data_IF_455968758986
#
_entry.id   IF_455968758986
#
_cell.length_a   1.000
_cell.length_b   1.000
_cell.length_c   1.000
_cell.angle_alpha   90.00
_cell.angle_beta   90.00
_cell.angle_gamma   90.00
#
_symmetry.space_group_name_H-M   'P 1'
#
loop_
_entity.id
_entity.type
_entity.pdbx_description
1 polymer ?
#
# COMPACT_ATOMS: atom_id res chain seq x y z
N UNK A 1 -34.10 8.01 10.12
CA UNK A 1 -33.95 7.04 9.09
C UNK A 1 -32.64 6.55 9.77
N UNK A 2 -32.45 5.34 8.78
CA UNK A 2 -31.26 4.41 8.80
C UNK A 2 -30.74 4.13 7.28
N UNK A 3 -29.43 3.53 7.47
CA UNK A 3 -28.90 3.17 6.23
C UNK A 3 -28.43 1.61 6.33
N UNK A 4 -29.16 1.33 5.17
CA UNK A 4 -28.75 -0.32 5.05
C UNK A 4 -27.69 0.26 3.25
N UNK A 5 -26.40 -0.42 4.15
CA UNK A 5 -25.12 -0.67 3.34
C UNK A 5 -25.26 -2.20 2.68
N UNK A 6 -25.47 -2.16 1.73
CA UNK A 6 -25.47 -3.76 1.03
C UNK A 6 -23.84 -4.03 0.54
N UNK A 7 -23.23 -4.51 1.38
CA UNK A 7 -21.82 -4.44 0.84
C UNK A 7 -21.42 -6.03 -0.60
N UNK A 8 -22.58 -6.35 -1.15
CA UNK A 8 -22.43 -7.62 -2.15
C UNK A 8 -21.12 -7.49 -3.25
N UNK A 9 -20.47 -8.71 -3.39
CA UNK A 9 -19.42 -8.82 -4.17
C UNK A 9 -20.06 -8.67 -5.86
N UNK A 10 -19.02 -8.08 -6.85
CA UNK A 10 -19.42 -8.28 -7.75
C UNK A 10 -19.11 -9.82 -8.72
N UNK A 11 -20.45 -10.19 -9.78
CA UNK A 11 -20.27 -10.75 -10.33
C UNK A 11 -20.29 -10.36 -12.04
N UNK A 12 -18.37 -10.86 -12.41
CA UNK A 12 -18.14 -12.26 -12.05
C UNK A 12 -16.83 -11.19 -10.73
N UNK A 13 -16.64 -12.01 -9.88
CA UNK A 13 -15.29 -11.68 -9.06
C UNK A 13 -14.28 -10.61 -9.73
N UNK A 14 -14.08 -9.27 -8.83
CA UNK A 14 -13.21 -8.39 -8.46
C UNK A 14 -12.01 -9.20 -8.99
N UNK A 15 -10.66 -8.41 -9.72
CA UNK A 15 -9.37 -9.26 -9.52
C UNK A 15 -8.80 -9.45 -8.42
N UNK A 16 -9.30 -10.72 -8.04
CA UNK A 16 -8.20 -11.22 -7.05
C UNK A 16 -7.03 -11.39 -6.75
N UNK A 17 -6.26 -11.03 -7.44
CA UNK A 17 -4.77 -10.72 -6.65
C UNK A 17 -4.12 -9.45 -6.19
N UNK A 18 -5.81 -8.46 -6.40
CA UNK A 18 -5.39 -7.27 -5.08
C UNK A 18 -5.50 -7.61 -4.10
N UNK A 19 -4.63 -7.08 -3.33
CA UNK A 19 -3.87 -7.19 -2.06
C UNK A 19 -5.15 -6.95 -0.72
N UNK A 20 -6.44 -6.34 -1.30
CA UNK A 20 -7.38 -5.91 -0.56
C UNK A 20 -9.30 -6.49 -1.22
N UNK A 21 -10.12 -6.53 -0.25
CA UNK A 21 -11.31 -6.75 -0.80
C UNK A 21 -11.70 -5.19 -1.56
N UNK A 22 -13.14 -5.49 -2.51
CA UNK A 22 -13.40 -4.45 -3.48
C UNK A 22 -13.85 -3.13 -2.20
N UNK A 23 -14.53 -3.72 -1.08
CA UNK A 23 -14.88 -2.71 0.15
C UNK A 23 -13.86 -1.47 0.89
N UNK A 24 -12.76 -2.31 0.92
CA UNK A 24 -11.45 -1.47 1.02
C UNK A 24 -10.92 -1.29 0.08
N UNK A 25 -10.93 -1.67 -0.89
CA UNK A 25 -10.07 -0.95 -1.86
C UNK A 25 -9.90 0.55 -1.41
N UNK A 26 -8.66 0.96 -1.88
CA UNK A 26 -8.00 2.52 -1.27
C UNK A 26 -7.87 2.97 -2.54
N UNK A 27 -9.48 4.14 -2.77
CA UNK A 27 -9.16 5.54 -4.14
C UNK A 27 -8.76 6.58 -3.49
N UNK A 28 -7.67 7.10 -3.89
CA UNK A 28 -6.69 8.31 -3.46
C UNK A 28 -6.68 8.02 -1.82
N UNK A 29 -6.16 6.54 -1.49
CA UNK A 29 -5.58 6.17 0.09
C UNK A 29 -6.66 5.95 0.64
N UNK A 30 -7.71 6.62 0.13
CA UNK A 30 -8.90 6.18 1.27
C UNK A 30 -10.16 4.73 0.68
N UNK A 31 -10.14 4.33 1.53
CA UNK A 31 -10.98 2.79 1.16
C UNK A 31 -12.44 3.20 0.75
N UNK A 32 -12.65 2.56 -0.55
CA UNK A 32 -13.91 3.08 -0.53
C UNK A 32 -15.42 2.79 0.14
N UNK A 33 -15.13 1.84 1.48
CA UNK A 33 -16.28 2.19 2.34
C UNK A 33 -16.38 3.48 3.14
N UNK A 34 -15.29 4.49 3.37
CA UNK A 34 -15.06 5.22 4.01
C UNK A 34 -15.77 6.53 3.14
N UNK A 35 -15.71 6.27 1.80
CA UNK A 35 -16.86 7.42 1.13
C UNK A 35 -18.44 7.33 1.40
N UNK A 36 -18.18 6.22 1.69
CA UNK A 36 -20.02 6.09 2.21
C UNK A 36 -20.47 6.38 3.32
N UNK A 37 -19.17 5.89 4.52
CA UNK A 37 -19.41 7.12 5.62
C UNK A 37 -19.52 8.49 6.00
N UNK A 38 -19.20 9.37 4.88
CA UNK A 38 -18.88 10.25 4.76
C UNK A 38 -20.29 10.73 3.76
N UNK A 39 -20.79 10.10 3.26
CA UNK A 39 -21.90 10.80 1.96
C UNK A 39 -22.99 10.02 3.29
N UNK A 40 -23.12 9.21 4.33
CA UNK A 40 -24.45 8.86 4.88
C UNK A 40 -24.30 10.20 5.75
N UNK A 41 -23.16 10.26 6.55
CA UNK A 41 -23.23 11.74 7.40
C UNK A 41 -23.46 12.96 6.56
N UNK A 42 -22.95 13.28 5.17
CA UNK A 42 -23.34 14.37 4.62
C UNK A 42 -25.26 14.52 4.62
N UNK A 43 -25.55 13.49 3.84
CA UNK A 43 -26.96 12.90 4.25
C UNK A 43 -27.71 13.21 5.57
N UNK A 44 -27.32 13.01 6.40
CA UNK A 44 -27.98 13.47 8.06
C UNK A 44 -28.21 11.66 8.18
N UNK A 45 -27.85 10.91 7.69
CA UNK A 45 -28.06 9.81 8.53
C UNK A 45 -26.79 8.86 9.06
N UNK A 46 -27.18 8.82 10.47
CA UNK A 46 -25.93 7.87 11.28
C UNK A 46 -25.92 6.78 11.62
N UNK A 47 -27.18 6.05 11.58
CA UNK A 47 -27.36 4.57 11.98
C UNK A 47 -27.12 3.87 10.47
N UNK A 48 -26.33 3.16 10.45
CA UNK A 48 -25.96 2.07 9.36
C UNK A 48 -25.49 0.49 9.25
N UNK A 49 -26.38 -0.01 8.94
CA UNK A 49 -26.67 -1.75 9.08
C UNK A 49 -26.19 -2.05 7.64
N UNK A 50 -25.03 -2.83 7.78
CA UNK A 50 -23.77 -2.93 7.13
C UNK A 50 -23.76 -4.52 6.56
N UNK A 51 -24.59 -4.78 5.18
CA UNK A 51 -24.42 -6.86 5.31
C UNK A 51 -23.41 -7.03 5.19
N UNK A 52 -22.77 -7.58 5.45
CA UNK A 52 -21.30 -7.98 4.68
C UNK A 52 -20.78 -9.61 4.17
N UNK A 53 -20.42 -9.47 3.05
CA UNK A 53 -20.31 -10.81 2.32
C UNK A 53 -19.04 -11.38 2.13
N UNK A 54 -18.29 -10.38 2.70
CA UNK A 54 -16.83 -11.37 2.84
C UNK A 54 -16.54 -12.38 4.00
N UNK A 55 -15.57 -13.41 3.45
CA UNK A 55 -15.67 -14.57 4.37
C UNK A 55 -14.90 -14.43 5.72
N UNK A 56 -14.06 -12.95 5.59
CA UNK A 56 -13.37 -12.62 6.66
C UNK A 56 -13.73 -11.33 7.51
N UNK A 57 -13.91 -11.38 8.89
CA UNK A 57 -14.69 -9.99 9.19
C UNK A 57 -13.42 -8.69 9.11
N UNK A 58 -13.20 -8.32 7.86
CA UNK A 58 -12.17 -7.43 7.82
C UNK A 58 -12.52 -6.00 7.99
N UNK A 59 -13.94 -6.03 7.72
CA UNK A 59 -14.52 -4.61 8.08
C UNK A 59 -14.78 -4.35 9.44
N UNK A 60 -15.54 -5.65 9.98
CA UNK A 60 -15.84 -4.86 11.06
C UNK A 60 -14.75 -5.08 12.53
N UNK A 61 -13.76 -5.94 11.94
CA UNK A 61 -12.48 -5.57 12.66
C UNK A 61 -11.51 -4.57 12.29
N UNK A 62 -11.72 -3.66 11.41
CA UNK A 62 -11.53 -2.45 10.89
C UNK A 62 -12.33 -1.11 11.56
N UNK A 63 -13.25 -1.35 11.75
CA UNK A 63 -13.92 -0.01 11.93
C UNK A 63 -14.72 -0.13 12.95
N UNK A 64 -15.24 -1.21 13.92
CA UNK A 64 -16.10 -1.83 15.16
C UNK A 64 -17.27 -1.07 14.85
N UNK A 65 -17.42 -0.32 16.40
CA UNK A 65 -18.74 0.51 15.86
C UNK A 65 -19.07 1.59 15.42
N UNK A 66 -17.82 1.87 14.28
CA UNK A 66 -18.04 3.02 13.49
C UNK A 66 -17.79 4.49 14.19
N UNK A 67 -17.88 4.08 15.57
CA UNK A 67 -17.87 5.09 16.47
C UNK A 67 -16.67 6.80 16.03
N UNK A 68 -15.26 6.24 15.84
CA UNK A 68 -14.40 6.80 15.18
C UNK A 68 -15.01 7.67 14.20
N UNK A 69 -15.75 7.35 12.96
CA UNK A 69 -16.17 8.16 12.11
C UNK A 69 -17.36 8.61 12.05
N UNK A 70 -17.83 8.73 13.32
CA UNK A 70 -19.04 9.68 13.79
C UNK A 70 -20.71 8.58 13.02
N UNK A 71 -20.39 7.52 13.02
CA UNK A 71 -21.51 7.11 12.98
C UNK A 71 -21.86 5.69 13.59
N UNK A 72 -23.11 4.61 13.66
CA UNK A 72 -23.37 3.99 14.52
C UNK A 72 -23.11 2.54 13.68
N UNK A 73 -22.87 1.50 13.17
CA UNK A 73 -22.14 0.60 12.28
C UNK A 73 -23.16 -0.54 13.13
N UNK A 74 -23.75 -1.52 12.42
CA UNK A 74 -24.18 -3.02 12.98
C UNK A 74 -23.71 -3.36 11.98
N UNK A 75 -23.38 -4.65 11.91
CA UNK A 75 -23.10 -6.22 10.79
C UNK A 75 -23.88 -7.22 11.14
N UNK A 76 -24.42 -7.44 9.63
CA UNK A 76 -24.99 -8.62 9.30
C UNK A 76 -24.78 -9.84 8.07
N UNK A 77 -24.35 -10.70 8.66
CA UNK A 77 -23.92 -11.82 7.07
C UNK A 77 -25.27 -11.73 6.12
N UNK A 78 -24.25 -11.28 4.97
CA UNK A 78 -25.11 -11.58 3.65
C UNK A 78 -25.60 -13.29 3.48
N UNK A 79 -26.45 -13.62 2.36
CA UNK A 79 -26.40 -14.59 1.99
C UNK A 79 -26.34 -14.76 0.63
N UNK A 80 -25.30 -15.96 0.18
CA UNK A 80 -24.11 -15.68 -1.20
C UNK A 80 -25.81 -15.97 -2.35
N UNK A 81 -25.97 -15.32 -3.48
CA UNK A 81 -26.97 -15.24 -4.30
C UNK A 81 -28.38 -14.45 -3.82
N UNK A 82 -28.16 -13.82 -2.60
CA UNK A 82 -29.34 -12.53 -2.71
C UNK A 82 -29.66 -11.62 -2.86
N UNK A 83 -30.79 -11.28 -3.46
CA UNK A 83 -30.93 -10.17 -4.18
C UNK A 83 -31.76 -9.03 -2.96
N UNK A 84 -31.94 -8.02 -3.68
CA UNK A 84 -32.16 -6.91 -2.47
C UNK A 84 -33.41 -6.91 -1.97
N UNK A 85 -34.38 -7.24 -2.62
CA UNK A 85 -35.73 -7.82 -2.55
C UNK A 85 -35.75 -8.81 -0.97
N UNK A 86 -34.89 -9.86 -0.83
CA UNK A 86 -34.62 -10.66 0.00
C UNK A 86 -34.44 -10.76 0.99
N UNK A 87 -32.79 -10.06 0.76
CA UNK A 87 -32.21 -9.09 1.59
C UNK A 87 -33.38 -8.60 3.03
N UNK A 88 -33.95 -7.12 2.02
CA UNK A 88 -35.02 -6.68 2.75
C UNK A 88 -35.85 -7.59 3.81
N UNK A 89 -36.56 -8.29 2.96
CA UNK A 89 -37.65 -9.37 3.96
C UNK A 89 -36.79 -9.99 5.16
N UNK A 90 -35.90 -10.49 4.81
CA UNK A 90 -35.03 -11.18 6.26
C UNK A 90 -34.91 -9.85 7.20
N UNK A 91 -34.10 -8.71 6.57
CA UNK A 91 -34.33 -7.56 7.55
C UNK A 91 -35.49 -7.26 7.79
N UNK A 92 -36.68 -7.51 8.00
CA UNK A 92 -37.57 -6.42 8.42
C UNK A 92 -37.44 -6.11 9.53
N UNK A 93 -37.52 -7.18 10.47
CA UNK A 93 -37.89 -6.40 11.67
C UNK A 93 -36.32 -5.53 12.34
N UNK A 94 -35.37 -5.79 11.84
CA UNK A 94 -34.30 -4.41 11.76
C UNK A 94 -34.56 -3.00 11.00
N UNK A 95 -35.52 -3.03 10.68
CA UNK A 95 -35.84 -1.51 8.97
C UNK A 95 -37.30 -1.33 9.55
N UNK A 96 -37.27 -0.60 10.96
CA UNK A 96 -38.29 0.50 11.42
C UNK A 96 -38.32 1.80 10.76
N UNK A 97 -37.55 2.19 10.23
CA UNK A 97 -36.91 3.92 9.76
C UNK A 97 -37.28 3.82 7.95
N UNK A 98 -37.28 5.00 7.53
CA UNK A 98 -36.93 5.58 6.65
C UNK A 98 -35.64 4.79 6.01
N UNK A 99 -35.06 4.48 5.00
CA UNK A 99 -34.08 3.43 4.39
C UNK A 99 -33.31 4.33 3.28
N UNK A 100 -32.51 4.37 3.50
CA UNK A 100 -31.43 4.66 2.72
C UNK A 100 -30.36 3.47 1.96
N UNK A 101 -30.60 3.21 0.91
CA UNK A 101 -30.24 1.73 0.31
C UNK A 101 -28.57 1.91 -0.01
N UNK A 102 -27.63 1.50 0.00
CA UNK A 102 -27.08 1.32 -0.95
C UNK A 102 -26.44 -0.33 -1.30
N UNK A 103 -27.03 -0.70 -2.53
CA UNK A 103 -26.99 -1.90 -3.26
C UNK A 103 -26.00 -2.09 -4.11
N UNK A 104 -24.67 -3.22 -3.58
CA UNK A 104 -23.68 -3.48 -4.78
C UNK A 104 -22.74 -2.42 -4.58
N UNK A 105 -21.28 -3.11 -5.22
CA UNK A 105 -20.23 -2.23 -5.00
C UNK A 105 -19.81 -0.94 -6.47
N UNK A 106 -20.48 -0.09 -5.52
CA UNK A 106 -20.75 0.81 -6.21
C UNK A 106 -19.97 2.38 -5.87
N UNK A 107 -19.44 3.24 -7.12
CA UNK A 107 -18.50 4.61 -6.49
C UNK A 107 -19.66 6.17 -6.88
N UNK A 108 -20.27 6.75 -5.61
CA UNK A 108 -20.73 7.91 -5.47
C UNK A 108 -19.79 9.02 -5.74
N UNK A 109 -19.92 9.74 -6.89
CA UNK A 109 -19.28 10.59 -7.02
C UNK A 109 -20.23 11.76 -6.40
N UNK A 110 -20.58 11.99 -4.86
CA UNK A 110 -21.13 13.09 -4.64
C UNK A 110 -19.99 14.26 -4.20
N UNK A 111 -20.23 15.45 -4.25
CA UNK A 111 -19.62 16.88 -3.73
C UNK A 111 -19.94 17.38 -2.31
N UNK A 112 -19.24 17.42 -1.72
CA UNK A 112 -19.41 17.54 0.03
C UNK A 112 -20.01 18.83 0.08
N UNK A 113 -19.69 19.96 -1.62
CA UNK A 113 -19.71 21.14 -0.70
C UNK A 113 -21.23 21.53 -1.44
N UNK A 114 -22.19 21.07 -1.92
CA UNK A 114 -23.21 20.78 -2.74
C UNK A 114 -24.39 19.83 -2.35
N UNK A 115 -23.78 18.75 -1.41
CA UNK A 115 -24.45 17.74 -0.46
C UNK A 115 -25.78 18.24 0.21
N UNK A 116 -26.98 18.13 0.41
CA UNK A 116 -28.10 18.75 1.32
C UNK A 116 -28.00 17.47 1.94
N UNK A 117 -28.91 17.67 3.25
CA UNK A 117 -29.12 16.72 3.97
C UNK A 117 -30.48 16.06 3.43
N UNK A 118 -30.56 14.77 3.39
CA UNK A 118 -31.77 13.90 2.83
C UNK A 118 -33.18 14.30 3.36
N UNK A 119 -33.89 14.71 2.14
CA UNK A 119 -35.79 14.83 2.80
C UNK A 119 -36.29 13.33 2.09
N UNK A 120 -37.13 12.74 2.76
CA UNK A 120 -38.36 12.13 1.89
C UNK A 120 -39.13 12.91 0.69
N UNK A 121 -38.88 13.14 -0.69
CA UNK A 121 -40.03 13.75 -1.21
C UNK A 121 -41.37 13.93 -1.32
N UNK A 122 -41.79 12.38 -1.47
CA UNK A 122 -43.22 12.07 -1.05
C UNK A 122 -42.95 10.40 -0.22
N UNK A 123 -44.42 10.01 0.22
CA UNK A 123 -43.74 8.25 0.66
C UNK A 123 -44.79 7.85 -0.42
N UNK A 124 -45.01 7.88 -1.33
CA UNK A 124 -45.52 6.87 -2.43
C UNK A 124 -44.45 6.36 -3.67
N UNK A 125 -43.31 6.12 -3.49
CA UNK A 125 -42.26 5.71 -4.49
C UNK A 125 -40.80 5.64 -3.87
N UNK A 126 -40.38 4.79 -4.81
CA UNK A 126 -38.37 4.99 -4.22
C UNK A 126 -38.04 5.73 -5.30
N UNK A 127 -37.36 6.63 -4.45
CA UNK A 127 -36.20 7.54 -5.05
C UNK A 127 -34.85 7.44 -5.21
N UNK A 128 -34.33 7.29 -6.78
CA UNK A 128 -33.04 7.07 -6.84
C UNK A 128 -31.64 8.49 -6.22
N UNK A 129 -31.00 8.26 -5.84
CA UNK A 129 -29.52 8.65 -6.02
C UNK A 129 -29.22 8.97 -7.14
N UNK A 130 -29.08 8.01 -8.18
CA UNK A 130 -27.90 7.94 -8.80
C UNK A 130 -28.78 8.91 -10.51
N UNK A 131 -27.98 9.78 -10.78
CA UNK A 131 -28.22 10.85 -11.96
C UNK A 131 -28.31 10.18 -13.26
N UNK A 132 -27.49 9.37 -13.47
CA UNK A 132 -27.78 8.44 -15.02
C UNK A 132 -28.38 7.49 -15.28
N UNK A 133 -29.04 6.66 -14.31
CA UNK A 133 -29.51 4.96 -14.55
C UNK A 133 -30.52 5.19 -12.75
N UNK A 134 -31.61 4.40 -14.06
CA UNK A 134 -33.03 4.38 -13.14
C UNK A 134 -33.19 2.80 -12.93
N UNK A 135 -32.61 1.89 -11.84
CA UNK A 135 -32.85 0.82 -11.56
C UNK A 135 -33.21 0.32 -10.31
N UNK A 136 -33.42 -0.71 -9.81
CA UNK A 136 -33.21 -0.59 -8.63
C UNK A 136 -32.50 -1.85 -8.03
N UNK A 137 -31.28 -2.47 -9.42
CA UNK A 137 -30.65 -3.15 -9.09
C UNK A 137 -28.90 -2.27 -8.68
N UNK A 138 -28.08 -1.90 -8.11
CA UNK A 138 -26.67 -1.52 -8.24
C UNK A 138 -26.69 0.12 -8.56
N UNK A 139 -27.53 0.22 -7.03
CA UNK A 139 -28.09 1.93 -7.05
C UNK A 139 -27.97 2.38 -5.86
N UNK A 140 -28.15 3.42 -5.34
CA UNK A 140 -28.34 4.27 -4.07
C UNK A 140 -29.83 4.38 -3.93
N UNK A 141 -30.48 4.54 -3.14
CA UNK A 141 -32.09 4.21 -3.20
C UNK A 141 -32.42 4.91 -1.86
N UNK A 142 -33.86 5.46 -1.78
CA UNK A 142 -34.28 6.32 -0.73
C UNK A 142 -35.95 5.62 -0.38
N UNK A 143 -36.16 4.68 0.33
CA UNK A 143 -37.21 4.30 0.95
C UNK A 143 -38.28 4.48 1.98
N UNK A 144 -39.25 5.05 1.80
CA UNK A 144 -40.30 5.50 3.38
C UNK A 144 -40.65 4.36 4.15
N UNK A 145 -40.43 4.17 5.34
CA UNK A 145 -40.79 2.90 6.09
C UNK A 145 -42.29 2.48 5.74
N UNK A 146 -42.94 3.09 5.52
CA UNK A 146 -44.88 2.88 5.02
C UNK A 146 -44.64 2.08 3.61
N UNK A 147 -43.53 2.38 2.62
CA UNK A 147 -43.65 1.67 1.29
C UNK A 147 -42.93 0.27 1.84
N UNK A 148 -42.40 0.88 2.27
CA UNK A 148 -41.07 -0.84 2.74
C UNK A 148 -41.67 -1.48 3.27
N UNK A 149 -42.79 -1.20 4.42
CA UNK A 149 -43.64 -2.60 5.01
C UNK A 149 -45.02 -2.98 3.99
N UNK A 150 -44.59 -2.23 2.67
CA UNK A 150 -45.86 -3.11 1.49
C UNK A 150 -44.85 -4.06 0.81
N UNK A 151 -44.13 -3.50 0.80
CA UNK A 151 -42.73 -4.37 -0.29
C UNK A 151 -42.03 -5.52 0.45
N UNK A 152 -42.24 -5.54 1.82
CA UNK A 152 -41.72 -6.90 1.95
C UNK A 152 -43.13 -7.56 2.86
N UNK A 153 -43.87 -7.77 2.29
CA UNK A 153 -45.35 -8.72 1.84
C UNK A 153 -45.53 -9.48 1.39
N UNK A 154 -46.35 -10.82 2.39
CA UNK A 154 -46.27 -11.80 1.32
C UNK A 154 -46.56 -11.89 -0.59
N UNK A 155 -46.18 -10.68 -1.29
CA UNK A 155 -46.47 -10.71 -2.49
C UNK A 155 -45.01 -9.64 -3.47
N UNK A 156 -44.13 -10.95 -3.02
CA UNK A 156 -42.81 -10.49 -2.79
C UNK A 156 -41.95 -9.54 -4.32
N UNK A 157 -42.49 -9.92 -5.17
CA UNK A 157 -42.37 -9.55 -6.54
C UNK A 157 -43.09 -8.04 -7.35
N UNK A 158 -44.23 -8.64 -7.21
CA UNK A 158 -45.21 -7.84 -7.92
C UNK A 158 -45.57 -6.41 -7.65
N UNK A 159 -45.11 -5.96 -5.96
CA UNK A 159 -45.20 -4.92 -5.28
C UNK A 159 -44.20 -4.05 -5.56
N UNK A 160 -42.96 -4.74 -5.83
CA UNK A 160 -41.77 -4.06 -6.17
C UNK A 160 -41.49 -3.29 -7.56
N UNK A 161 -42.57 -4.10 -8.93
CA UNK A 161 -42.43 -3.38 -9.94
C UNK A 161 -43.77 -2.73 -9.94
N UNK A 162 -44.67 -2.63 -9.33
CA UNK A 162 -45.59 -1.74 -9.61
C UNK A 162 -45.70 -0.13 -8.88
N UNK A 163 -44.36 -0.45 -7.92
CA UNK A 163 -44.19 0.93 -7.14
C UNK A 163 -43.36 2.25 -8.16
N UNK A 164 -43.75 3.10 -8.31
CA UNK A 164 -42.82 4.31 -8.67
C UNK A 164 -41.40 4.37 -8.68
N UNK A 165 -40.80 4.67 -9.37
CA UNK A 165 -39.22 4.58 -8.93
C UNK A 165 -38.44 5.78 -9.79
N UNK A 166 -38.17 6.90 -9.66
CA UNK A 166 -38.31 8.38 -9.89
C UNK A 166 -36.56 8.37 -9.03
N UNK A 167 -36.40 10.03 -9.89
CA UNK A 167 -35.21 10.44 -9.09
C UNK A 167 -35.31 11.34 -8.32
N UNK A 168 -34.56 11.14 -7.16
CA UNK A 168 -34.39 12.43 -6.18
C UNK A 168 -34.45 13.65 -6.26
N UNK A 169 -35.16 14.42 -6.13
CA UNK A 169 -35.34 16.04 -7.20
C UNK A 169 -34.53 17.02 -6.62
N UNK A 170 -33.58 16.99 -5.16
CA UNK A 170 -32.46 17.70 -5.15
C UNK A 170 -31.30 17.07 -4.76
N UNK A 171 -31.66 15.45 -4.23
CA UNK A 171 -29.96 15.14 -4.14
C UNK A 171 -29.54 14.27 -5.31
N UNK A 172 -28.95 14.12 -5.84
CA UNK A 172 -28.22 13.42 -7.16
C UNK A 172 -26.71 13.59 -7.52
N UNK A 173 -26.32 12.34 -7.69
CA UNK A 173 -25.15 12.82 -8.16
C UNK A 173 -24.52 11.38 -9.33
N UNK A 174 -23.69 11.46 -10.06
CA UNK A 174 -23.25 10.46 -10.76
C UNK A 174 -22.60 9.56 -9.90
N UNK A 175 -23.14 7.91 -10.26
CA UNK A 175 -22.91 6.40 -9.87
C UNK A 175 -22.27 5.71 -10.56
N UNK A 176 -20.80 5.20 -10.51
CA UNK A 176 -20.30 4.51 -11.18
C UNK A 176 -20.24 2.84 -10.38
N UNK A 177 -20.40 2.32 -11.12
CA UNK A 177 -20.58 0.39 -11.11
C UNK A 177 -18.96 0.22 -10.94
N UNK A 178 -18.46 -0.72 -9.33
CA UNK A 178 -17.12 -0.89 -9.78
C UNK A 178 -16.60 -2.37 -9.74
N UNK A 179 -17.37 -2.91 -10.74
CA UNK A 179 -16.92 -4.09 -11.22
C UNK A 179 -15.71 -4.60 -11.86
N UNK A 180 -14.79 -3.41 -12.44
CA UNK A 180 -13.77 -3.91 -13.40
C UNK A 180 -12.60 -2.94 -12.70
N UNK A 181 -11.20 -3.62 -13.20
CA UNK A 181 -10.27 -3.01 -13.27
C UNK A 181 -10.24 -1.26 -13.95
N UNK A 182 -10.28 -1.48 -15.26
CA UNK A 182 -10.76 -0.40 -16.07
C UNK A 182 -11.83 0.57 -15.01
N UNK A 183 -13.04 0.40 -14.62
CA UNK A 183 -13.69 1.03 -13.64
C UNK A 183 -12.78 1.74 -12.56
N UNK A 184 -11.91 0.95 -12.03
CA UNK A 184 -11.23 1.12 -10.83
C UNK A 184 -9.94 2.53 -10.56
N UNK A 185 -9.36 2.16 -11.94
CA UNK A 185 -8.46 3.41 -12.43
C UNK A 185 -9.02 4.52 -12.71
N UNK A 186 -10.12 4.20 -13.48
CA UNK A 186 -11.82 5.47 -13.69
C UNK A 186 -11.27 6.41 -12.53
N UNK A 187 -12.11 5.20 -11.66
CA UNK A 187 -12.67 6.24 -10.33
C UNK A 187 -11.40 6.97 -9.54
N UNK A 188 -10.51 6.78 -9.31
CA UNK A 188 -8.85 7.04 -9.05
C UNK A 188 -8.35 8.30 -9.65
N UNK A 189 -8.88 7.82 -11.03
CA UNK A 189 -8.47 9.58 -11.70
C UNK A 189 -9.34 10.47 -11.86
N UNK A 190 -10.59 10.35 -11.63
CA UNK A 190 -11.70 11.55 -11.61
C UNK A 190 -11.62 11.36 -10.41
N UNK A 191 -11.46 11.52 -9.06
CA UNK A 191 -11.37 11.77 -7.84
C UNK A 191 -10.12 12.69 -7.63
N UNK A 192 -8.90 12.05 -8.09
CA UNK A 192 -7.73 12.39 -8.41
C UNK A 192 -7.73 14.08 -8.77
N UNK A 193 -8.32 14.09 -10.67
CA UNK A 193 -9.27 14.98 -10.70
C UNK A 193 -9.66 16.45 -9.59
N UNK A 194 -10.63 15.87 -8.96
CA UNK A 194 -11.42 16.48 -8.07
C UNK A 194 -11.75 16.32 -6.58
N UNK A 195 -10.29 15.88 -6.12
CA UNK A 195 -10.09 15.47 -4.66
C UNK A 195 -10.34 16.38 -3.55
N UNK A 196 -10.38 18.26 -4.12
CA UNK A 196 -11.05 19.28 -3.18
C UNK A 196 -12.75 18.77 -2.50
N UNK A 197 -13.13 17.65 -3.54
CA UNK A 197 -14.72 17.66 -3.47
C UNK A 197 -15.16 16.70 -2.22
N UNK A 198 -13.76 16.06 -1.98
CA UNK A 198 -13.88 14.75 -1.22
C UNK A 198 -13.37 15.35 -0.07
N UNK A 199 -13.68 14.21 1.28
CA UNK A 199 -12.91 14.35 2.94
C UNK A 199 -11.74 13.19 2.34
N UNK A 200 -10.53 14.01 2.15
CA UNK A 200 -9.05 13.02 2.01
C UNK A 200 -8.27 13.92 3.14
N UNK A 201 -7.33 12.61 3.56
CA UNK A 201 -6.09 12.69 4.59
C UNK A 201 -4.66 12.99 3.64
N UNK A 202 -5.06 14.04 2.74
CA UNK A 202 -3.58 14.36 2.48
C UNK A 202 -3.82 16.05 2.33
N UNK A 203 -2.49 16.11 2.66
CA UNK A 203 -2.11 17.67 2.57
C UNK A 203 -1.83 18.11 1.06
N UNK A 204 -2.78 19.24 0.78
CA UNK A 204 -2.77 19.57 -0.58
C UNK A 204 -1.35 20.30 -0.95
N UNK A 205 -0.44 20.52 -1.84
CA UNK A 205 0.62 21.54 -2.06
C UNK A 205 -0.34 22.47 -3.67
N UNK A 206 0.11 23.66 -3.56
CA UNK A 206 0.59 24.31 -4.80
C UNK A 206 0.12 23.25 -6.33
N UNK A 207 -0.73 23.78 -6.93
CA UNK A 207 -1.27 22.66 -8.83
C UNK A 207 -1.66 21.49 -8.43
N UNK A 208 -2.45 21.00 -7.24
CA UNK A 208 -2.98 20.05 -7.24
C UNK A 208 -2.05 18.78 -7.30
N UNK A 209 -1.26 19.02 -6.77
CA UNK A 209 -0.34 17.95 -6.15
C UNK A 209 -1.15 17.57 -4.44
N UNK A 210 -0.83 16.63 -4.40
CA UNK A 210 -1.65 15.58 -2.88
C UNK A 210 0.02 14.88 -2.83
N UNK A 211 0.14 15.29 -1.65
CA UNK A 211 1.50 14.68 -1.05
C UNK A 211 1.21 13.78 0.68
N UNK A 212 1.57 12.62 0.71
CA UNK A 212 1.48 11.94 2.35
C UNK A 212 2.78 12.26 2.86
N UNK A 213 3.02 11.92 3.94
CA UNK A 213 4.46 12.21 4.56
C UNK A 213 5.42 11.12 4.05
N UNK A 214 6.62 12.19 4.57
CA UNK A 214 7.91 11.53 4.09
C UNK A 214 7.72 11.46 2.55
N UNK A 215 7.50 12.18 1.56
CA UNK A 215 8.07 12.33 0.08
C UNK A 215 9.00 13.12 -0.36
N UNK A 216 9.42 12.33 -1.00
CA UNK A 216 10.78 13.00 -1.29
C UNK A 216 11.18 12.85 -2.74
N UNK A 217 10.94 14.00 -3.66
CA UNK A 217 11.02 14.21 -4.79
C UNK A 217 13.00 14.71 -5.02
N UNK A 218 13.22 14.61 -6.14
CA UNK A 218 14.58 14.93 -6.49
C UNK A 218 14.32 16.30 -7.31
N UNK A 219 15.07 16.75 -7.65
CA UNK A 219 15.34 17.91 -8.46
C UNK A 219 15.09 18.19 -10.11
N UNK A 220 15.24 17.47 -10.65
CA UNK A 220 14.75 17.17 -11.88
C UNK A 220 13.71 16.17 -12.54
N UNK A 221 12.95 15.52 -11.04
CA UNK A 221 11.57 14.77 -11.46
C UNK A 221 10.72 16.14 -12.05
N UNK A 222 10.04 15.30 -13.03
CA UNK A 222 8.61 16.16 -13.64
C UNK A 222 7.08 15.88 -13.17
N UNK A 223 6.80 17.23 -12.50
CA UNK A 223 5.15 17.07 -11.65
C UNK A 223 4.15 17.25 -12.62
N UNK A 224 3.36 16.33 -13.24
CA UNK A 224 2.31 16.92 -14.07
C UNK A 224 1.13 16.73 -13.73
N UNK A 225 0.76 17.92 -12.71
CA UNK A 225 -0.85 17.90 -12.09
C UNK A 225 -1.93 17.66 -12.49
N UNK A 226 -2.85 17.08 -12.02
CA UNK A 226 -3.22 16.84 -10.60
C UNK A 226 -2.51 15.29 -10.52
N UNK A 227 -1.55 15.28 -9.13
CA UNK A 227 -0.81 13.92 -8.76
C UNK A 227 -1.08 13.69 -7.27
N UNK A 228 -1.13 12.61 -7.20
CA UNK A 228 -0.80 11.88 -5.59
C UNK A 228 0.27 11.08 -5.78
N UNK A 229 0.72 11.55 -4.65
CA UNK A 229 1.81 10.94 -3.74
C UNK A 229 1.74 10.56 -2.74
N UNK A 230 1.84 9.36 -2.51
CA UNK A 230 1.53 8.92 -1.00
C UNK A 230 2.79 9.01 0.30
N UNK A 231 2.19 7.94 1.09
CA UNK A 231 3.58 8.06 2.07
C UNK A 231 4.49 6.98 1.52
N UNK A 232 5.86 7.66 2.46
CA UNK A 232 7.02 7.21 1.61
C UNK A 232 7.40 7.22 0.70
N UNK A 233 6.92 7.90 -0.83
CA UNK A 233 6.75 7.81 -1.74
C UNK A 233 8.33 8.82 -2.09
N UNK A 234 9.15 8.07 -3.48
CA UNK A 234 9.87 8.84 -3.66
C UNK A 234 10.20 8.43 -5.35
N UNK A 235 10.68 10.09 -5.92
CA UNK A 235 10.16 10.08 -7.16
C UNK A 235 12.20 10.66 -7.09
N UNK A 236 12.84 9.91 -7.67
CA UNK A 236 14.38 10.31 -8.54
C UNK A 236 14.24 11.00 -9.85
N UNK A 237 15.69 11.15 -10.15
CA UNK A 237 16.30 12.22 -11.31
C UNK A 237 15.36 11.63 -12.49
N UNK A 238 14.85 12.31 -13.07
CA UNK A 238 14.41 12.39 -14.68
C UNK A 238 13.23 11.47 -14.43
N UNK A 239 12.57 11.55 -13.27
CA UNK A 239 10.78 10.55 -12.99
C UNK A 239 10.45 11.62 -13.30
N UNK A 240 9.02 11.62 -14.32
CA UNK A 240 8.00 11.87 -15.05
C UNK A 240 6.69 11.73 -14.61
N UNK A 241 6.36 11.92 -13.77
CA UNK A 241 4.73 11.84 -13.32
C UNK A 241 3.95 12.62 -13.84
N UNK A 242 2.63 12.36 -14.71
CA UNK A 242 1.39 12.86 -14.93
C UNK A 242 0.02 12.50 -14.25
N UNK A 243 -0.70 13.12 -14.08
CA UNK A 243 -2.09 12.95 -13.39
C UNK A 243 -2.18 11.70 -13.26
N UNK A 244 -1.35 10.74 -12.64
CA UNK A 244 -1.02 9.59 -11.94
C UNK A 244 -1.35 9.53 -10.27
N UNK A 245 -1.57 8.72 -9.78
CA UNK A 245 -2.09 8.21 -8.54
C UNK A 245 -0.57 7.37 -7.95
N UNK A 246 0.00 7.58 -7.28
CA UNK A 246 1.63 7.00 -6.77
C UNK A 246 0.85 6.28 -5.30
N UNK A 247 0.49 5.43 -4.49
CA UNK A 247 0.40 5.25 -2.91
C UNK A 247 0.97 4.90 -2.42
N UNK A 248 1.55 4.62 -1.07
CA UNK A 248 2.56 4.95 -0.22
C UNK A 248 3.81 3.89 -0.65
N UNK A 249 4.77 4.07 -0.47
CA UNK A 249 5.55 2.98 -0.57
C UNK A 249 6.53 2.62 -2.13
N UNK A 250 6.01 3.67 -2.45
CA UNK A 250 6.59 3.56 -4.36
C UNK A 250 8.13 4.81 -4.48
N UNK A 251 8.84 3.52 -5.38
CA UNK A 251 9.66 4.34 -5.55
C UNK A 251 10.02 4.49 -7.10
N UNK A 252 10.36 5.42 -8.13
CA UNK A 252 9.87 5.50 -9.39
C UNK A 252 11.37 6.21 -9.46
N UNK A 253 12.06 5.43 -10.64
CA UNK A 253 13.56 6.03 -10.88
C UNK A 253 13.63 5.70 -12.11
N UNK A 254 14.82 6.32 -12.95
CA UNK A 254 15.53 6.04 -14.15
C UNK A 254 14.77 6.81 -15.36
N UNK A 255 14.52 8.01 -15.53
CA UNK A 255 13.54 8.76 -16.73
C UNK A 255 12.37 7.81 -16.84
N UNK A 256 11.44 6.91 -16.22
CA UNK A 256 10.67 6.58 -15.90
C UNK A 256 9.13 7.18 -16.09
N UNK A 257 8.44 7.22 -16.62
CA UNK A 257 7.29 8.23 -17.40
C UNK A 257 6.08 7.27 -16.94
N UNK A 258 4.99 7.85 -16.12
CA UNK A 258 4.11 7.45 -16.05
C UNK A 258 2.81 8.84 -16.28
N UNK A 259 1.79 8.23 -16.94
CA UNK A 259 0.73 9.10 -17.12
C UNK A 259 -0.69 8.43 -17.02
N UNK A 260 -1.55 9.01 -16.24
CA UNK A 260 -2.85 8.18 -15.62
C UNK A 260 -2.50 6.81 -15.18
N UNK A 261 -1.60 6.52 -14.43
CA UNK A 261 -1.42 5.51 -14.14
C UNK A 261 -2.06 5.51 -12.47
N UNK A 262 -2.19 4.40 -11.94
CA UNK A 262 -2.56 4.08 -10.67
C UNK A 262 -1.13 2.81 -10.22
N UNK A 263 -0.49 3.61 -9.16
CA UNK A 263 0.44 2.35 -8.43
C UNK A 263 0.88 1.83 -7.31
N UNK A 264 0.06 1.18 -6.62
CA UNK A 264 -0.27 0.33 -5.71
C UNK A 264 1.27 0.20 -5.08
N UNK A 265 1.75 0.63 -4.20
CA UNK A 265 3.06 0.37 -3.05
C UNK A 265 2.71 -1.22 -2.44
N UNK A 266 3.83 -1.66 -2.00
CA UNK A 266 5.04 -1.42 -2.14
C UNK A 266 5.24 -1.64 -3.75
N UNK A 267 6.33 -0.76 -4.57
CA UNK A 267 6.40 -1.11 -6.04
C UNK A 267 7.84 -0.23 -6.12
N UNK A 268 8.44 -0.79 -6.83
CA UNK A 268 9.55 -0.15 -7.72
C UNK A 268 9.73 -0.23 -9.43
N UNK A 269 9.72 1.12 -9.92
CA UNK A 269 9.52 1.46 -11.39
C UNK A 269 11.11 1.95 -11.68
N UNK A 270 11.42 1.56 -13.13
CA UNK A 270 13.07 2.20 -13.68
C UNK A 270 12.74 2.02 -15.36
N UNK A 271 13.10 2.70 -16.00
CA UNK A 271 13.20 2.91 -17.45
C UNK A 271 12.10 2.11 -18.51
N UNK A 272 10.72 2.87 -17.66
CA UNK A 272 9.69 2.42 -18.24
C UNK A 272 8.82 3.18 -18.10
N UNK A 273 7.82 3.48 -19.45
CA UNK A 273 7.36 4.54 -20.00
C UNK A 273 5.29 3.80 -20.20
N UNK A 274 5.34 4.07 -19.09
CA UNK A 274 3.51 3.62 -18.69
C UNK A 274 2.32 4.60 -18.81
N UNK A 275 1.38 4.28 -19.47
CA UNK A 275 0.12 5.13 -19.93
C UNK A 275 -0.88 4.75 -19.81
N UNK A 276 -1.74 5.00 -18.62
CA UNK A 276 -3.60 4.39 -18.63
C UNK A 276 -3.24 2.82 -17.74
N UNK A 277 -2.29 3.10 -17.00
CA UNK A 277 -1.92 1.26 -16.43
C UNK A 277 -2.01 1.24 -15.32
N UNK A 278 -2.16 0.13 -14.62
CA UNK A 278 -2.47 -0.01 -12.96
C UNK A 278 -0.64 -0.64 -12.67
N UNK A 279 -0.05 -0.77 -11.79
CA UNK A 279 1.04 -1.34 -11.41
C UNK A 279 0.61 -1.86 -9.75
N UNK A 280 1.73 -3.53 -9.15
CA UNK A 280 1.48 -4.03 -8.21
C UNK A 280 2.52 -4.62 -8.35
N UNK A 281 3.99 -4.09 -7.27
CA UNK A 281 5.06 -4.66 -7.28
C UNK A 281 5.82 -4.83 -8.47
N UNK A 282 5.68 -5.85 -9.07
CA UNK A 282 6.72 -5.95 -10.49
C UNK A 282 5.83 -6.19 -11.44
N UNK A 283 4.23 -5.83 -11.05
CA UNK A 283 3.49 -6.73 -12.22
C UNK A 283 2.79 -4.98 -12.76
N UNK A 284 2.39 -5.04 -13.89
CA UNK A 284 1.85 -4.16 -15.01
C UNK A 284 0.48 -5.07 -15.18
N UNK A 285 -0.35 -4.25 -14.61
CA UNK A 285 -1.94 -4.96 -15.33
C UNK A 285 -2.84 -3.58 -16.61
N UNK A 286 -2.92 -4.87 -17.81
CA UNK A 286 -3.85 -3.87 -18.31
C UNK A 286 -5.30 -3.63 -18.28
N UNK A 287 -5.89 -2.18 -17.65
CA UNK A 287 -7.14 -2.20 -17.13
C UNK A 287 -8.06 -3.16 -17.87
N UNK A 288 -8.40 -2.76 -19.38
CA UNK A 288 -8.88 -3.07 -20.35
C UNK A 288 -9.50 -4.62 -20.76
N UNK A 289 -8.05 -5.29 -20.78
CA UNK A 289 -7.92 -6.57 -21.38
C UNK A 289 -7.71 -7.35 -20.01
N UNK A 290 -7.19 -6.70 -18.49
CA UNK A 290 -6.82 -7.86 -17.65
C UNK A 290 -5.68 -8.89 -17.40
N UNK A 291 -5.05 -8.35 -18.74
CA UNK A 291 -3.74 -8.87 -18.95
C UNK A 291 -2.84 -8.07 -18.07
N UNK A 292 -1.99 -9.00 -17.93
CA UNK A 292 -0.67 -8.53 -16.83
C UNK A 292 0.57 -8.87 -17.03
N UNK A 293 1.85 -8.32 -16.93
CA UNK A 293 2.85 -8.64 -17.98
C UNK A 293 3.77 -7.88 -16.65
N UNK A 294 5.24 -8.92 -16.64
CA UNK A 294 6.36 -8.18 -15.63
C UNK A 294 7.22 -7.43 -15.84
N UNK A 295 7.56 -6.48 -14.95
CA UNK A 295 8.25 -5.21 -15.50
C UNK A 295 9.72 -5.87 -15.84
N UNK A 296 10.61 -6.14 -16.50
CA UNK A 296 11.93 -5.99 -16.85
C UNK A 296 12.59 -4.64 -16.67
N UNK A 297 13.51 -5.18 -15.21
CA UNK A 297 14.74 -4.45 -14.87
C UNK A 297 15.97 -4.78 -14.84
N UNK A 298 17.12 -4.26 -15.43
CA UNK A 298 18.18 -4.49 -15.46
C UNK A 298 18.89 -4.11 -14.28
N UNK A 299 19.42 -5.36 -13.18
CA UNK A 299 19.51 -5.08 -11.67
C UNK A 299 21.03 -4.65 -12.49
N UNK A 300 21.43 -3.46 -11.76
CA UNK A 300 23.24 -3.24 -11.65
C UNK A 300 23.65 -4.27 -10.85
N UNK A 301 23.55 -3.96 -10.12
CA UNK A 301 23.77 -5.39 -8.59
C UNK A 301 23.93 -6.51 -9.26
N UNK A 302 23.15 -7.21 -10.26
CA UNK A 302 23.41 -8.44 -10.78
C UNK A 302 24.15 -8.17 -11.72
N UNK A 303 24.62 -7.36 -12.86
CA UNK A 303 25.26 -6.86 -13.70
C UNK A 303 26.89 -7.12 -13.34
N UNK A 304 26.85 -6.22 -12.26
CA UNK A 304 28.46 -6.30 -11.76
C UNK A 304 28.82 -7.56 -11.07
N UNK A 305 28.09 -8.01 -10.37
CA UNK A 305 28.86 -9.61 -9.67
C UNK A 305 29.02 -10.67 -10.79
N UNK A 306 27.95 -10.46 -11.95
CA UNK A 306 28.54 -11.53 -12.93
C UNK A 306 29.78 -10.96 -13.73
N UNK A 307 29.85 -9.86 -14.24
CA UNK A 307 30.97 -9.29 -15.17
C UNK A 307 32.10 -9.92 -14.19
N UNK A 308 33.16 -10.23 -15.09
CA UNK A 308 34.63 -10.70 -14.27
C UNK A 308 35.25 -9.45 -13.74
N UNK A 309 34.99 -8.62 -14.41
CA UNK A 309 36.03 -7.32 -13.91
C UNK A 309 35.70 -6.12 -12.82
N UNK A 310 34.65 -6.05 -12.87
CA UNK A 310 33.51 -5.34 -11.85
C UNK A 310 33.72 -5.63 -10.52
N UNK A 311 33.79 -7.31 -10.95
CA UNK A 311 33.63 -8.00 -9.54
C UNK A 311 35.22 -8.28 -9.03
N UNK A 312 36.25 -7.87 -10.06
CA UNK A 312 37.30 -8.27 -9.30
C UNK A 312 37.78 -6.88 -8.70
N UNK A 313 37.46 -5.98 -9.92
CA UNK A 313 37.43 -4.12 -8.95
C UNK A 313 36.79 -4.05 -7.42
N UNK A 314 35.82 -4.77 -7.16
CA UNK A 314 35.08 -4.42 -5.87
C UNK A 314 35.98 -5.36 -4.75
N UNK A 315 36.25 -6.75 -4.87
CA UNK A 315 36.90 -7.25 -4.20
C UNK A 315 38.25 -7.29 -3.79
N UNK A 316 39.17 -6.40 -4.47
CA UNK A 316 40.33 -5.79 -4.64
C UNK A 316 39.95 -4.46 -3.70
N UNK A 317 39.16 -3.39 -4.11
CA UNK A 317 38.72 -2.63 -3.20
C UNK A 317 38.24 -2.96 -1.57
N UNK A 318 37.24 -4.11 -1.71
CA UNK A 318 36.86 -5.02 -0.24
C UNK A 318 38.42 -4.88 0.25
N UNK A 319 39.08 -5.34 0.06
CA UNK A 319 40.39 -6.61 0.68
C UNK A 319 41.15 -5.28 1.46
N UNK A 320 41.70 -4.78 0.29
CA UNK A 320 42.33 -3.16 0.60
C UNK A 320 41.99 -2.19 1.62
N UNK A 321 40.62 -2.26 1.95
CA UNK A 321 39.92 -1.60 2.90
C UNK A 321 39.92 -2.08 3.95
N UNK A 322 39.39 -3.36 4.39
CA UNK A 322 39.44 -4.75 5.54
C UNK A 322 40.67 -4.45 5.71
N UNK A 323 41.95 -4.87 5.06
CA UNK A 323 43.57 -5.45 5.11
C UNK A 323 43.70 -4.19 6.14
N UNK A 324 43.55 -2.51 5.97
CA UNK A 324 43.72 -1.79 6.54
C UNK A 324 43.02 -1.27 7.59
N UNK A 325 41.92 -1.47 7.70
CA UNK A 325 41.11 -1.34 8.94
C UNK A 325 41.44 -2.95 9.88
N UNK A 326 41.76 -3.67 9.48
CA UNK A 326 41.55 -4.86 10.75
C UNK A 326 42.83 -4.79 11.15
N UNK A 327 44.16 -4.02 10.79
CA UNK A 327 45.41 -4.10 11.12
C UNK A 327 45.66 -3.99 12.62
N UNK A 328 45.44 -3.07 12.83
CA UNK A 328 45.52 -3.31 14.57
C UNK A 328 44.16 -3.57 15.77
N UNK A 329 43.43 -3.77 14.29
CA UNK A 329 41.78 -4.15 15.36
C UNK A 329 42.13 -5.99 15.21
N UNK A 330 42.71 -6.42 14.69
CA UNK A 330 42.50 -7.95 15.29
C UNK A 330 43.36 -8.12 16.17
N UNK A 331 44.43 -7.62 16.71
CA UNK A 331 45.25 -7.57 17.72
C UNK A 331 44.26 -7.34 19.53
N UNK A 332 43.36 -6.42 19.65
CA UNK A 332 42.75 -5.84 20.12
C UNK A 332 41.43 -6.58 20.27
N UNK A 333 41.39 -7.94 19.04
CA UNK A 333 40.05 -8.56 19.25
C UNK A 333 40.20 -9.44 19.78
N UNK A 334 41.75 -10.25 19.40
CA UNK A 334 42.05 -11.50 20.31
C UNK A 334 42.27 -11.70 21.77
N UNK A 335 42.66 -9.97 22.37
CA UNK A 335 42.25 -10.03 23.35
C UNK A 335 41.31 -9.42 24.33
N UNK A 336 39.97 -8.67 24.07
CA UNK A 336 39.10 -8.11 24.46
C UNK A 336 38.03 -9.06 23.97
N UNK A 337 37.91 -9.70 23.32
CA UNK A 337 36.78 -10.67 22.75
C UNK A 337 36.26 -11.51 23.91
N UNK A 338 37.40 -12.09 24.66
CA UNK A 338 37.18 -13.49 26.32
C UNK A 338 36.04 -12.31 27.06
N UNK A 339 36.20 -11.09 27.11
CA UNK A 339 35.09 -10.82 28.24
C UNK A 339 33.79 -9.82 27.69
N UNK A 340 33.79 -10.08 26.29
CA UNK A 340 32.44 -9.64 25.27
C UNK A 340 31.66 -11.33 25.18
N UNK A 341 30.47 -11.29 25.07
CA UNK A 341 29.81 -12.43 25.43
C UNK A 341 28.96 -12.01 23.63
N UNK A 342 28.69 -13.21 23.01
CA UNK A 342 28.42 -13.40 21.70
C UNK A 342 27.27 -14.46 21.70
N UNK A 343 26.26 -14.44 20.75
CA UNK A 343 25.16 -15.96 20.26
C UNK A 343 25.78 -15.78 18.76
N UNK A 344 26.07 -17.23 18.51
CA UNK A 344 25.77 -17.58 17.24
C UNK A 344 24.41 -17.52 16.53
N UNK A 345 24.57 -16.61 15.69
CA UNK A 345 23.22 -16.68 14.87
C UNK A 345 23.51 -17.19 13.22
N UNK A 346 22.38 -17.87 12.86
CA UNK A 346 22.60 -18.20 11.45
C UNK A 346 22.28 -17.05 10.46
N UNK A 347 22.45 -16.93 9.38
CA UNK A 347 22.06 -16.37 8.17
C UNK A 347 22.32 -16.45 7.03
N UNK A 348 21.29 -15.68 5.64
CA UNK A 348 21.35 -16.35 4.82
C UNK A 348 22.70 -15.37 4.19
N UNK A 349 23.36 -16.54 3.70
CA UNK A 349 24.57 -16.08 2.83
C UNK A 349 24.42 -16.10 1.05
N UNK A 350 23.43 -16.21 0.83
CA UNK A 350 23.00 -16.41 -0.98
C UNK A 350 21.61 -16.49 -1.37
N UNK A 351 21.34 -16.16 -1.89
CA UNK A 351 19.80 -16.78 -2.75
C UNK A 351 19.68 -17.79 -2.92
N UNK A 352 20.67 -19.02 -3.11
CA UNK A 352 20.34 -20.26 -2.63
C UNK A 352 20.17 -21.37 -1.68
N UNK A 353 19.78 -19.81 -0.23
CA UNK A 353 19.44 -20.84 1.20
C UNK A 353 20.79 -21.13 1.74
N UNK A 354 21.91 -20.78 1.30
CA UNK A 354 23.36 -21.16 2.28
C UNK A 354 23.55 -20.54 2.99
N UNK A 355 23.47 -20.90 4.41
CA UNK A 355 23.84 -20.36 5.54
C UNK A 355 24.87 -20.38 6.25
N UNK A 356 25.12 -18.93 6.86
CA UNK A 356 26.42 -18.72 7.63
C UNK A 356 26.23 -18.42 8.86
N UNK A 357 26.76 -18.86 9.95
CA UNK A 357 27.08 -18.64 11.01
C UNK A 357 27.82 -17.77 12.00
N UNK A 358 27.65 -16.77 11.88
CA UNK A 358 28.30 -15.69 12.60
C UNK A 358 28.50 -15.20 14.29
N UNK A 359 29.43 -14.37 14.86
CA UNK A 359 28.66 -14.05 16.20
C UNK A 359 28.24 -12.86 16.02
N UNK A 360 27.25 -12.67 16.76
CA UNK A 360 26.51 -11.32 16.91
C UNK A 360 26.59 -10.94 18.77
N UNK A 361 27.29 -10.45 18.89
CA UNK A 361 27.80 -9.45 20.15
C UNK A 361 26.59 -8.66 21.02
N UNK A 362 26.25 -9.46 22.45
CA UNK A 362 24.85 -8.32 22.97
C UNK A 362 25.88 -7.74 23.72
N UNK A 363 25.62 -6.36 23.77
CA UNK A 363 26.35 -4.94 25.33
C UNK A 363 24.80 -5.19 26.28
N UNK A 364 25.62 -5.35 27.52
CA UNK A 364 25.12 -5.17 28.26
C UNK A 364 24.29 -3.72 28.80
N UNK A 365 23.52 -3.54 29.88
CA UNK A 365 23.11 -2.27 29.96
C UNK A 365 24.01 -1.38 31.14
N UNK A 366 24.82 -2.12 31.70
CA UNK A 366 26.19 -1.31 31.97
C UNK A 366 26.96 -2.00 31.79
N UNK A 367 27.94 -1.82 30.82
CA UNK A 367 28.84 -2.19 30.00
C UNK A 367 30.29 -1.89 30.82
N UNK A 368 31.50 -3.13 31.46
CA UNK A 368 32.51 -3.06 31.54
C UNK A 368 33.48 -1.82 31.07
N UNK A 369 34.68 -1.33 31.37
CA UNK A 369 35.68 -0.86 30.66
C UNK A 369 36.11 -1.62 29.61
N UNK A 370 36.12 -2.71 29.91
CA UNK A 370 36.97 -3.56 28.22
C UNK A 370 35.60 -4.27 27.10
N UNK A 371 34.52 -3.79 27.98
CA UNK A 371 33.17 -4.33 27.25
C UNK A 371 33.15 -2.31 26.08
N UNK A 372 33.15 -1.70 26.83
CA UNK A 372 33.21 -0.45 26.28
C UNK A 372 33.82 0.10 25.39
N UNK A 373 35.56 -0.46 25.54
CA UNK A 373 36.55 -0.20 24.27
C UNK A 373 36.05 -1.41 23.21
N UNK A 374 35.42 -3.00 23.43
CA UNK A 374 35.23 -3.28 22.25
C UNK A 374 34.43 -3.28 21.44
N UNK A 375 33.06 -2.56 21.62
CA UNK A 375 32.50 -1.42 20.88
C UNK A 375 32.63 -0.51 20.53
N UNK A 376 33.38 0.74 21.22
CA UNK A 376 34.04 1.82 20.68
C UNK A 376 35.07 1.43 19.44
N UNK A 377 35.42 0.61 19.58
CA UNK A 377 36.49 0.42 18.50
C UNK A 377 36.15 -0.79 17.18
N UNK A 378 34.88 -0.81 17.66
CA UNK A 378 34.14 -1.92 16.47
C UNK A 378 34.44 -3.20 16.37
N UNK A 379 34.92 -3.94 17.45
CA UNK A 379 35.56 -5.23 17.43
C UNK A 379 34.68 -6.45 17.37
N UNK A 380 33.55 -5.75 17.91
CA UNK A 380 31.91 -6.58 17.32
C UNK A 380 32.01 -6.86 15.75
N UNK A 381 32.26 -6.58 15.16
CA UNK A 381 32.34 -6.73 13.10
C UNK A 381 33.53 -7.37 12.76
N UNK A 382 34.86 -7.67 13.85
CA UNK A 382 35.72 -8.16 13.30
C UNK A 382 35.44 -9.19 12.60
N UNK A 383 34.87 -10.74 13.15
CA UNK A 383 34.37 -11.78 12.63
C UNK A 383 33.59 -11.61 11.08
N UNK A 384 32.51 -10.41 11.16
CA UNK A 384 32.22 -10.11 9.85
C UNK A 384 33.02 -9.77 9.14
N UNK A 385 34.08 -8.96 9.44
CA UNK A 385 35.32 -8.74 8.14
C UNK A 385 35.65 -10.03 7.63
N UNK A 386 36.10 -11.11 8.32
CA UNK A 386 37.09 -11.82 8.20
C UNK A 386 35.91 -12.91 7.40
N UNK A 387 34.99 -13.01 7.16
CA UNK A 387 34.23 -13.69 6.39
C UNK A 387 33.92 -13.39 5.32
N UNK A 388 34.23 -11.43 4.98
CA UNK A 388 33.95 -11.14 3.72
C UNK A 388 35.58 -11.58 3.06
N UNK A 389 36.46 -11.38 3.90
CA UNK A 389 37.96 -11.84 3.55
C UNK A 389 38.55 -13.68 3.10
N UNK A 390 37.25 -14.11 3.45
CA UNK A 390 36.73 -15.14 3.33
C UNK A 390 36.29 -15.70 1.53
N UNK A 391 35.53 -14.56 1.54
CA UNK A 391 34.01 -14.34 -0.05
C UNK A 391 32.97 -15.02 1.08
N UNK A 392 32.80 -15.00 1.83
CA UNK A 392 31.38 -15.51 2.03
C UNK A 392 30.59 -14.22 2.18
N UNK A 393 30.85 -12.72 2.74
CA UNK A 393 30.28 -11.76 2.70
C UNK A 393 30.73 -10.84 1.40
N UNK A 394 30.40 -9.83 1.70
CA UNK A 394 30.40 -8.24 0.88
C UNK A 394 30.57 -7.22 2.11
N UNK A 395 31.96 -6.30 1.89
CA UNK A 395 31.44 -5.31 3.22
C UNK A 395 30.07 -4.38 2.57
N UNK A 396 30.04 -3.90 1.65
CA UNK A 396 28.46 -3.28 1.23
C UNK A 396 28.29 -4.26 0.02
N UNK A 397 26.65 -4.37 1.03
CA UNK A 397 25.65 -5.35 0.17
C UNK A 397 24.03 -5.01 0.17
N UNK A 398 23.29 -6.00 0.56
CA UNK A 398 22.28 -6.57 0.66
C UNK A 398 21.97 -6.71 2.28
N UNK A 399 20.93 -5.96 2.86
CA UNK A 399 20.78 -6.07 4.16
C UNK A 399 20.71 -8.00 4.22
N UNK A 400 21.83 -7.93 5.62
CA UNK A 400 21.62 -9.45 6.31
C UNK A 400 21.01 -9.76 6.80
N UNK A 401 19.87 -11.10 6.41
CA UNK A 401 18.61 -11.62 6.86
C UNK A 401 18.89 -13.04 7.79
N UNK A 402 18.63 -12.97 8.96
CA UNK A 402 18.14 -14.00 10.27
C UNK A 402 17.55 -15.41 9.36
N UNK A 403 18.07 -16.41 9.96
CA UNK A 403 17.51 -17.71 9.36
C UNK A 403 16.30 -17.90 9.50
N UNK A 404 15.37 -17.86 9.23
CA UNK A 404 13.61 -18.33 9.38
C UNK A 404 12.83 -17.69 8.32
N UNK A 405 11.55 -17.85 8.98
CA UNK A 405 10.32 -17.58 7.57
C UNK A 405 10.19 -15.89 6.94
N UNK A 406 10.57 -15.53 7.67
CA UNK A 406 10.52 -13.90 7.34
C UNK A 406 12.07 -13.48 6.66
N UNK A 407 13.11 -14.13 7.27
CA UNK A 407 13.91 -13.47 6.26
C UNK A 407 14.33 -14.25 5.07
N UNK A 408 14.11 -15.44 5.21
CA UNK A 408 13.77 -16.20 3.89
C UNK A 408 12.90 -15.41 2.82
N UNK A 409 11.58 -15.23 3.33
CA UNK A 409 10.66 -14.38 2.22
C UNK A 409 11.35 -13.20 1.78
N UNK A 410 11.92 -12.66 2.45
CA UNK A 410 12.61 -11.23 2.37
C UNK A 410 13.65 -11.63 1.28
N UNK A 411 14.85 -12.53 1.61
CA UNK A 411 16.19 -12.79 0.36
C UNK A 411 15.26 -13.31 -1.07
N UNK A 412 13.78 -13.89 -0.93
CA UNK A 412 13.17 -14.13 -2.51
C UNK A 412 12.24 -13.13 -3.11
N UNK A 413 12.14 -12.00 -2.40
CA UNK A 413 11.31 -10.88 -3.07
C UNK A 413 12.92 -9.82 -3.62
N UNK A 414 13.77 -10.47 -3.39
CA UNK A 414 14.99 -9.60 -4.30
C UNK A 414 15.39 -10.11 -5.20
N UNK A 415 15.71 -9.50 -6.12
CA UNK A 415 16.16 -10.00 -7.59
C UNK A 415 17.43 -10.36 -7.61
N UNK A 416 18.13 -10.10 -6.80
CA UNK A 416 19.81 -10.74 -6.44
C UNK A 416 19.85 -10.28 -4.64
N UNK A 417 20.53 -11.08 -4.43
CA UNK A 417 20.47 -11.49 -3.01
C UNK A 417 21.83 -11.49 -2.25
N UNK A 418 22.99 -10.30 -2.32
CA UNK A 418 24.31 -10.56 -1.63
C UNK A 418 24.72 -9.41 -0.92
N UNK A 419 24.56 -10.24 0.04
CA UNK A 419 24.13 -9.98 1.71
C UNK A 419 25.81 -9.13 1.97
N UNK A 420 26.33 -7.80 2.76
CA UNK A 420 26.85 -7.13 3.26
C UNK A 420 26.83 -6.96 4.54
N UNK A 421 28.04 -6.51 5.17
CA UNK A 421 27.95 -6.08 6.94
C UNK A 421 27.55 -4.51 6.84
N UNK A 422 27.74 -3.98 5.77
CA UNK A 422 26.42 -2.97 5.42
C UNK A 422 26.02 -2.75 4.80
N UNK A 423 24.88 -1.88 4.47
CA UNK A 423 23.61 -2.17 3.84
C UNK A 423 23.07 -0.71 3.43
N UNK A 424 22.66 -0.33 2.55
CA UNK A 424 21.94 0.93 2.37
C UNK A 424 20.48 0.95 2.92
N UNK A 425 19.72 -0.03 3.28
CA UNK A 425 18.61 -0.17 3.82
C UNK A 425 18.91 0.04 5.48
N UNK A 426 20.23 0.16 5.92
CA UNK A 426 20.22 0.06 7.44
C UNK A 426 20.78 1.32 7.79
N UNK A 427 21.00 2.42 7.15
CA UNK A 427 21.38 3.62 7.13
C UNK A 427 19.75 4.64 8.07
N UNK A 428 20.63 5.27 8.82
CA UNK A 428 19.33 5.72 9.55
C UNK A 428 18.17 6.61 9.76
N UNK A 429 18.52 7.41 8.49
CA UNK A 429 17.44 8.49 7.75
C UNK A 429 16.55 7.65 6.46
N UNK A 430 17.02 6.12 6.18
CA UNK A 430 16.29 5.46 5.06
C UNK A 430 15.70 4.42 5.94
N UNK A 431 15.94 3.92 6.78
CA UNK A 431 15.70 2.41 7.51
C UNK A 431 14.02 2.14 7.60
N UNK A 432 12.95 2.70 6.95
CA UNK A 432 11.89 3.28 7.21
C UNK A 432 11.16 2.89 5.67
N UNK A 433 12.40 2.85 4.90
CA UNK A 433 11.76 2.90 3.09
C UNK A 433 12.13 1.58 2.63
N UNK A 434 10.79 0.44 2.37
CA UNK A 434 10.96 -0.91 2.48
C UNK A 434 11.45 -0.92 0.74
N UNK A 435 11.50 0.06 -0.20
CA UNK A 435 12.16 0.17 -1.56
C UNK A 435 13.46 -0.07 -1.51
N UNK A 436 14.16 0.05 -0.33
CA UNK A 436 15.93 0.71 -0.40
C UNK A 436 16.59 -0.67 -0.90
N UNK A 437 16.06 -1.30 -0.43
CA UNK A 437 16.89 -2.47 -0.98
C UNK A 437 16.93 -2.87 -2.10
N UNK A 438 15.63 -2.76 -3.22
CA UNK A 438 15.12 -2.58 -4.20
C UNK A 438 16.22 -1.60 -5.23
N UNK A 439 16.75 -0.62 -4.60
CA UNK A 439 16.87 1.14 -5.07
C UNK A 439 18.55 0.44 -5.24
N UNK A 440 18.95 -0.30 -4.26
CA UNK A 440 20.30 -0.47 -4.12
C UNK A 440 20.83 -1.31 -4.64
N UNK A 441 19.75 -2.64 -5.65
CA UNK A 441 20.14 -3.37 -6.24
C UNK A 441 20.23 -2.73 -7.63
N UNK A 442 19.45 -1.63 -8.16
CA UNK A 442 19.58 -0.71 -9.16
C UNK A 442 20.61 -0.04 -8.95
N UNK A 443 20.79 0.72 -8.07
CA UNK A 443 22.05 1.82 -8.54
C UNK A 443 23.17 1.41 -7.94
N UNK A 444 23.51 0.00 -7.96
CA UNK A 444 25.00 -0.50 -6.82
C UNK A 444 25.94 0.00 -7.81
N UNK A 445 27.38 0.76 -7.52
CA UNK A 445 28.45 1.36 -7.97
C UNK A 445 29.13 1.19 -6.88
N UNK A 446 30.81 1.42 -7.45
CA UNK A 446 31.24 1.44 -6.53
C UNK A 446 31.72 2.44 -5.78
N UNK A 447 31.30 3.53 -6.62
CA UNK A 447 30.78 5.29 -5.62
C UNK A 447 29.89 5.08 -4.33
N UNK A 448 28.59 4.35 -5.06
CA UNK A 448 27.75 4.05 -4.18
C UNK A 448 27.99 3.29 -2.40
N UNK A 449 29.03 2.61 -2.89
CA UNK A 449 29.73 1.14 -2.17
C UNK A 449 30.59 2.15 -1.16
N UNK A 450 31.13 2.92 -1.65
CA UNK A 450 31.70 3.74 -0.49
C UNK A 450 31.01 4.84 -0.11
N UNK A 451 30.23 5.51 -0.28
CA UNK A 451 29.38 6.20 0.20
C UNK A 451 28.66 5.59 1.04
N UNK A 452 28.09 4.20 1.13
CA UNK A 452 27.00 3.65 2.06
C UNK A 452 28.18 3.56 3.25
N UNK A 453 29.38 2.89 3.20
CA UNK A 453 30.33 2.57 4.13
C UNK A 453 30.87 4.33 5.12
N UNK A 454 31.26 5.34 4.16
CA UNK A 454 31.05 6.35 4.85
C UNK A 454 30.27 6.64 5.77
N UNK A 455 28.90 6.67 5.34
CA UNK A 455 27.67 7.09 6.38
C UNK A 455 27.75 6.22 7.22
N UNK A 456 27.69 4.76 7.30
CA UNK A 456 27.99 3.68 8.26
C UNK A 456 28.83 3.52 9.03
N UNK A 457 30.31 4.60 8.98
CA UNK A 457 30.94 4.93 9.96
C UNK A 457 30.93 6.23 10.30
N UNK A 458 29.89 7.29 9.65
CA UNK A 458 30.23 8.43 10.22
C UNK A 458 29.58 8.70 12.01
N UNK A 459 28.62 7.66 12.38
CA UNK A 459 28.25 7.34 13.80
C UNK A 459 29.26 6.70 14.79
N UNK A 460 30.37 6.82 14.11
CA UNK A 460 32.07 6.30 15.24
C UNK A 460 33.20 7.73 15.46
N UNK A 461 33.15 8.75 14.35
CA UNK A 461 33.86 9.21 14.68
C UNK A 461 32.87 11.00 15.59
N UNK A 462 31.76 10.52 15.87
CA UNK A 462 31.19 11.09 17.06
C UNK A 462 31.20 10.88 18.26
#
# INVERSE_FOLDING_TARGET
>A
MKGLLNCRLPDPPFDQSLPFPIWLAPVCEKPVLEYYFDLFLYLGVTEILLVDYLQTPEISARYGTGAAWGIQLSYIEGLSGEVLPETLERLKHHLQDDLLVVDGPLFPFYDRQTLKTLQLPRETGIYSLNQRHLDLTDNILLVSHQLLNTLVSENRFDAWIQVPLDYHPEVRFPVIPLHSLAAYLQINLEILGRAERFELQAVQEPDKIWKGRNVHVQTEAQLGSPLWLGTDTVLGAGAQVSRSLLTGHVRVEDETQLQECLVIGPSYLQGVNLQRKFVIGQEILHPASGQRERLQIEWAQQNRLQEPAARLEKLSWEKDWIENFLRNRRKAYAFLERFARFQNKRFYANAQGQLLELPVFKQRKQPALPEKWFYHYQLDKVPWYEAVLKGELWLVGNQLQEEGPAGWERVNQLPVYAPGIYAYANLPELAHLPMNELYYCNAASLDLDRWILEQSLKDLNA
#
